data_IF_326151678708
#
_entry.id   IF_326151678708
#
_cell.length_a   1.000
_cell.length_b   1.000
_cell.length_c   1.000
_cell.angle_alpha   90.00
_cell.angle_beta   90.00
_cell.angle_gamma   90.00
#
_symmetry.space_group_name_H-M   'P 1'
#
loop_
_entity.id
_entity.type
_entity.pdbx_description
1 polymer ?
#
# COMPACT_ATOMS: atom_id res chain seq x y z
N UNK A 1 -32.38 -21.02 -13.03
CA UNK A 1 -31.89 -20.56 -11.92
C UNK A 1 -30.81 -20.98 -11.01
N UNK A 2 -29.55 -20.33 -11.78
CA UNK A 2 -28.21 -20.41 -11.10
C UNK A 2 -28.25 -19.93 -9.76
N UNK A 3 -28.25 -20.65 -8.30
CA UNK A 3 -27.58 -19.46 -7.36
C UNK A 3 -26.26 -18.77 -7.60
N UNK A 4 -26.87 -17.37 -7.93
CA UNK A 4 -25.76 -16.51 -7.48
C UNK A 4 -25.15 -16.70 -6.17
N UNK A 5 -23.92 -17.36 -6.39
CA UNK A 5 -23.22 -17.45 -5.12
C UNK A 5 -22.45 -15.67 -4.80
N UNK A 6 -23.37 -15.18 -4.17
CA UNK A 6 -23.09 -13.96 -3.31
C UNK A 6 -22.40 -14.69 -2.48
N UNK A 7 -20.86 -13.64 -2.24
CA UNK A 7 -20.39 -13.57 -0.51
C UNK A 7 -20.95 -13.58 0.58
N UNK A 8 -20.26 -14.73 1.68
CA UNK A 8 -20.96 -14.93 2.82
C UNK A 8 -20.39 -13.37 3.46
N UNK A 9 -21.59 -12.57 4.19
CA UNK A 9 -21.23 -11.87 5.01
C UNK A 9 -20.61 -12.22 6.18
N UNK A 10 -19.46 -11.92 6.45
CA UNK A 10 -19.15 -12.72 8.26
C UNK A 10 -18.36 -11.38 8.61
N UNK A 11 -18.13 -10.51 7.77
CA UNK A 11 -17.11 -9.47 8.67
C UNK A 11 -17.80 -8.79 9.20
N UNK A 12 -17.42 -8.73 10.90
CA UNK A 12 -17.89 -7.31 12.04
C UNK A 12 -17.22 -6.49 11.49
N UNK A 13 -17.62 -5.61 12.89
CA UNK A 13 -17.01 -4.16 13.00
C UNK A 13 -15.82 -4.27 13.43
N UNK A 14 -15.24 -5.12 14.27
CA UNK A 14 -13.80 -4.87 15.07
C UNK A 14 -12.86 -5.99 13.44
N UNK A 15 -13.70 -6.92 13.06
CA UNK A 15 -12.62 -7.44 12.04
C UNK A 15 -12.46 -6.41 11.05
N UNK A 16 -13.06 -5.74 10.41
CA UNK A 16 -12.84 -4.64 9.50
C UNK A 16 -12.29 -3.56 9.99
N UNK A 17 -12.28 -3.46 11.35
CA UNK A 17 -11.01 -2.23 11.97
C UNK A 17 -10.27 -2.48 11.84
N UNK A 18 -9.88 -3.68 12.09
CA UNK A 18 -8.63 -4.40 12.34
C UNK A 18 -7.49 -4.71 10.79
N UNK A 19 -9.23 -5.11 9.79
CA UNK A 19 -8.60 -5.53 8.44
C UNK A 19 -8.10 -4.15 7.75
N UNK A 20 -8.62 -2.42 7.77
CA UNK A 20 -8.15 -1.52 7.31
C UNK A 20 -6.95 -1.05 8.28
N UNK A 21 -7.00 -1.38 9.44
CA UNK A 21 -6.00 -0.52 10.25
C UNK A 21 -4.48 -1.86 9.57
N UNK A 22 -4.65 -3.35 9.44
CA UNK A 22 -3.21 -3.89 8.49
C UNK A 22 -3.20 -4.10 7.24
N UNK A 23 -3.98 -3.56 6.58
CA UNK A 23 -4.17 -2.90 5.01
C UNK A 23 -3.09 -1.91 4.87
N UNK A 24 -3.18 -1.20 5.84
CA UNK A 24 -2.15 0.37 6.05
C UNK A 24 -0.94 0.08 6.97
N UNK A 25 -0.98 -0.23 7.84
CA UNK A 25 0.42 -0.29 8.95
C UNK A 25 1.26 -1.89 8.17
N UNK A 26 1.31 -1.64 7.04
CA UNK A 26 2.46 -2.48 6.25
C UNK A 26 4.12 -1.92 6.66
N UNK A 27 4.67 -2.29 5.45
CA UNK A 27 6.44 -1.89 5.15
C UNK A 27 6.60 -0.59 5.53
N UNK A 28 5.92 0.02 5.28
CA UNK A 28 5.76 1.89 5.12
C UNK A 28 6.12 2.45 6.98
N UNK A 29 5.28 1.77 7.99
CA UNK A 29 5.84 2.53 9.20
C UNK A 29 7.25 1.61 9.34
N UNK A 30 7.83 1.22 9.06
CA UNK A 30 8.82 0.41 9.52
C UNK A 30 10.12 1.41 8.76
N UNK A 31 10.24 1.61 7.71
CA UNK A 31 11.05 2.42 7.08
C UNK A 31 10.90 4.16 6.12
N UNK A 32 9.52 4.31 5.88
CA UNK A 32 9.21 5.62 5.87
C UNK A 32 9.68 6.84 6.68
N UNK A 33 9.20 6.75 8.30
CA UNK A 33 9.68 7.46 8.88
C UNK A 33 11.61 8.26 8.99
N UNK A 34 12.19 6.56 8.59
CA UNK A 34 13.76 7.18 8.48
C UNK A 34 13.82 8.19 7.51
N UNK A 35 13.25 8.19 6.22
CA UNK A 35 13.54 7.87 5.39
C UNK A 35 12.91 9.65 5.03
N UNK A 36 11.72 9.72 5.13
CA UNK A 36 11.09 11.63 5.05
C UNK A 36 12.02 12.21 6.33
N UNK A 37 12.64 11.42 7.46
CA UNK A 37 13.34 12.44 8.34
C UNK A 37 14.97 12.57 7.27
N UNK A 38 15.31 11.68 7.09
CA UNK A 38 16.64 12.14 5.91
C UNK A 38 16.38 12.62 4.84
N UNK A 39 15.16 13.28 3.95
CA UNK A 39 15.06 13.69 3.49
C UNK A 39 14.79 15.46 4.27
N UNK A 40 13.99 15.89 4.56
CA UNK A 40 13.09 16.69 5.39
C UNK A 40 14.41 17.13 6.50
N UNK A 41 14.58 16.50 7.41
CA UNK A 41 14.90 16.85 8.90
C UNK A 41 13.51 16.75 9.57
N UNK A 42 13.80 17.57 10.62
CA UNK A 42 12.44 17.63 11.43
C UNK A 42 11.18 18.26 10.41
N UNK A 43 11.28 19.25 9.43
CA UNK A 43 10.48 19.81 8.67
C UNK A 43 9.67 18.51 8.64
N UNK A 44 10.50 17.02 8.34
CA UNK A 44 9.39 16.21 8.15
C UNK A 44 7.87 15.86 9.07
N UNK A 45 8.22 16.64 9.61
CA UNK A 45 6.95 16.24 11.05
C UNK A 45 5.68 17.08 10.30
N UNK A 46 6.29 18.65 9.44
CA UNK A 46 4.83 18.74 8.90
C UNK A 46 4.14 18.10 7.81
N UNK A 47 5.08 17.28 7.00
CA UNK A 47 4.85 16.56 6.23
C UNK A 47 3.80 15.29 6.18
N UNK A 48 4.11 14.27 7.78
CA UNK A 48 3.57 13.86 8.53
C UNK A 48 2.06 14.15 8.86
N UNK A 49 1.87 15.54 9.79
CA UNK A 49 1.18 16.22 9.84
C UNK A 49 -0.16 16.43 9.12
N UNK A 50 0.16 17.02 8.14
CA UNK A 50 -0.26 17.35 6.50
C UNK A 50 -0.77 15.41 6.28
N UNK A 51 -0.19 14.33 5.89
CA UNK A 51 -0.38 13.10 5.60
C UNK A 51 -1.60 12.97 6.16
N UNK A 52 -1.17 13.14 8.09
CA UNK A 52 -2.15 12.41 8.68
C UNK A 52 -3.60 13.35 8.65
N UNK A 53 -3.75 14.20 8.36
CA UNK A 53 -4.60 15.49 7.95
C UNK A 53 -5.77 14.68 6.79
N UNK A 54 -5.17 14.09 6.05
CA UNK A 54 -5.17 13.64 4.51
C UNK A 54 -5.66 12.61 4.69
N UNK A 55 -5.34 11.34 5.53
CA UNK A 55 -5.77 9.96 5.72
C UNK A 55 -7.72 10.06 5.96
N UNK A 56 -8.08 10.73 6.95
CA UNK A 56 -9.05 10.59 7.26
C UNK A 56 -10.63 10.88 5.89
N UNK A 57 -10.35 12.29 5.07
CA UNK A 57 -10.67 11.85 3.79
C UNK A 57 -10.57 11.17 2.96
N UNK A 58 -9.53 10.99 2.36
CA UNK A 58 -8.94 9.99 1.93
C UNK A 58 -9.76 8.57 1.98
N UNK A 59 -9.24 8.10 3.10
CA UNK A 59 -10.20 6.97 3.53
C UNK A 59 -11.89 6.98 3.47
N UNK A 60 -12.55 7.71 3.70
CA UNK A 60 -13.96 8.12 3.93
C UNK A 60 -14.47 8.10 2.40
N UNK A 61 -13.41 8.80 1.81
CA UNK A 61 -13.98 8.46 0.27
C UNK A 61 -13.91 7.37 -0.39
N UNK A 62 -13.14 6.37 -0.10
CA UNK A 62 -12.82 5.23 -0.50
C UNK A 62 -14.25 4.46 0.75
N UNK A 63 -14.21 4.68 1.78
CA UNK A 63 -15.30 3.73 2.26
C UNK A 63 -16.82 3.92 1.81
N UNK A 64 -17.29 5.79 1.55
CA UNK A 64 -18.38 5.73 0.82
C UNK A 64 -18.77 5.50 -0.15
N UNK A 65 -17.40 5.21 -0.93
CA UNK A 65 -17.36 4.78 -2.45
C UNK A 65 -17.67 3.30 -1.89
N UNK A 66 -16.97 2.19 -1.41
CA UNK A 66 -17.28 1.17 -1.13
C UNK A 66 -18.34 0.32 -0.57
N UNK A 67 -19.14 1.44 0.24
CA UNK A 67 -20.53 1.35 0.48
C UNK A 67 -21.83 1.39 0.16
N UNK A 68 -21.68 2.37 -0.99
CA UNK A 68 -22.41 2.88 -2.01
C UNK A 68 -22.87 1.82 -3.66
N UNK A 69 -21.15 1.33 -3.35
CA UNK A 69 -21.26 0.48 -5.07
C UNK A 69 -19.85 -1.12 -4.39
N UNK A 70 -20.75 -1.42 -3.62
CA UNK A 70 -19.72 -2.53 -3.28
C UNK A 70 -19.49 -3.92 -4.23
N UNK A 71 -18.11 -3.79 -4.53
CA UNK A 71 -17.76 -4.25 -5.74
C UNK A 71 -16.39 -5.30 -5.94
N UNK A 72 -15.85 -6.20 -5.80
CA UNK A 72 -14.94 -6.96 -5.94
C UNK A 72 -13.85 -5.83 -6.66
N UNK A 73 -14.28 -5.65 -7.79
CA UNK A 73 -13.35 -4.63 -8.52
C UNK A 73 -12.53 -3.27 -8.48
N UNK A 74 -13.29 -2.87 -6.74
CA UNK A 74 -12.76 -2.05 -5.91
C UNK A 74 -12.36 -0.19 -6.66
N UNK A 75 -11.58 0.71 -6.76
CA UNK A 75 -11.36 1.58 -7.43
C UNK A 75 -11.52 1.47 -8.90
N UNK A 76 -11.16 0.46 -9.53
CA UNK A 76 -11.23 0.45 -10.80
C UNK A 76 -12.57 0.37 -11.29
N UNK A 77 -13.67 -0.27 -10.20
CA UNK A 77 -15.31 -0.53 -10.74
C UNK A 77 -15.79 1.04 -10.65
N UNK A 78 -15.59 1.58 -9.24
CA UNK A 78 -16.00 3.31 -9.25
C UNK A 78 -15.58 3.88 -10.16
N UNK A 79 -14.25 3.86 -11.00
CA UNK A 79 -13.73 4.84 -12.16
C UNK A 79 -14.18 3.98 -13.38
N UNK A 80 -14.92 3.28 -13.76
CA UNK A 80 -15.36 2.60 -14.61
C UNK A 80 -16.89 2.90 -14.56
N UNK A 81 -17.86 3.35 -13.64
CA UNK A 81 -19.09 3.62 -13.32
C UNK A 81 -18.94 4.96 -13.71
N UNK A 82 -17.61 5.46 -13.06
CA UNK A 82 -17.76 7.42 -13.08
C UNK A 82 -17.74 7.72 -14.89
N UNK A 83 -16.22 7.43 -15.17
CA UNK A 83 -15.43 7.52 -16.66
C UNK A 83 -15.66 6.65 -17.64
N UNK A 84 -16.30 5.45 -17.83
CA UNK A 84 -15.99 4.35 -18.52
C UNK A 84 -15.17 3.72 -18.37
N UNK A 85 -15.22 2.30 -19.36
CA UNK A 85 -14.53 0.93 -18.82
C UNK A 85 -13.34 1.04 -19.68
N UNK A 86 -12.68 1.74 -19.87
CA UNK A 86 -11.15 2.32 -20.59
C UNK A 86 -10.17 3.20 -19.16
N UNK A 87 -11.17 3.97 -18.68
CA UNK A 87 -10.59 4.42 -17.75
C UNK A 87 -10.53 4.07 -16.45
N UNK A 88 -11.57 2.78 -16.48
CA UNK A 88 -11.80 1.47 -15.22
C UNK A 88 -10.87 0.92 -15.09
N UNK A 89 -10.41 0.59 -16.42
CA UNK A 89 -9.40 -0.52 -16.90
C UNK A 89 -7.98 0.21 -16.54
N UNK A 90 -7.46 1.36 -17.14
CA UNK A 90 -5.89 2.29 -17.05
C UNK A 90 -6.19 2.39 -15.45
N UNK A 91 -6.82 2.52 -14.53
CA UNK A 91 -6.69 2.72 -13.46
C UNK A 91 -6.46 1.31 -12.35
N UNK A 92 -7.53 0.11 -12.75
CA UNK A 92 -6.88 -1.44 -13.19
C UNK A 92 -5.39 -1.52 -13.16
N UNK A 93 -4.58 -1.08 -14.26
CA UNK A 93 -3.24 -1.67 -14.50
C UNK A 93 -2.44 -0.63 -13.69
N UNK A 94 -2.87 0.67 -13.25
CA UNK A 94 -2.20 1.20 -12.08
C UNK A 94 -2.02 0.63 -11.34
N UNK A 95 -2.99 0.30 -10.30
CA UNK A 95 -3.14 -0.83 -9.44
C UNK A 95 -2.08 -1.97 -9.66
N UNK A 96 -2.22 -2.70 -10.51
CA UNK A 96 -1.95 -4.21 -11.05
C UNK A 96 -0.17 -3.76 -10.84
N UNK A 97 0.29 -2.73 -11.59
CA UNK A 97 1.65 -2.65 -11.74
C UNK A 97 2.39 -2.40 -10.88
N UNK A 98 1.63 -1.63 -9.79
CA UNK A 98 2.29 -1.04 -8.32
C UNK A 98 2.57 -2.68 -7.67
N UNK A 99 1.49 -3.73 -7.73
CA UNK A 99 2.04 -4.72 -6.45
C UNK A 99 3.64 -5.37 -7.02
N UNK A 100 3.74 -5.60 -8.34
CA UNK A 100 4.81 -6.19 -8.69
C UNK A 100 5.98 -5.57 -8.41
N UNK A 101 6.04 -4.45 -8.17
CA UNK A 101 7.35 -3.51 -7.26
C UNK A 101 7.50 -3.42 -5.89
N UNK A 102 5.67 -3.01 -5.55
CA UNK A 102 5.67 -3.16 -3.87
C UNK A 102 5.71 -3.98 -3.44
N UNK A 103 5.51 -4.99 -3.75
CA UNK A 103 5.81 -6.65 -2.74
C UNK A 103 7.09 -7.15 -2.32
N UNK A 104 7.70 -6.98 -3.69
CA UNK A 104 9.35 -6.84 -3.41
C UNK A 104 10.04 -6.07 -2.82
N UNK A 105 9.48 -4.58 -2.55
CA UNK A 105 9.92 -3.32 -1.40
C UNK A 105 9.56 -3.99 -0.03
N UNK A 106 8.43 -4.12 0.18
CA UNK A 106 7.88 -4.52 1.28
C UNK A 106 8.87 -6.13 1.82
N UNK A 107 8.95 -6.88 1.16
CA UNK A 107 9.69 -8.16 1.28
C UNK A 107 11.11 -7.71 1.78
N UNK A 108 11.88 -7.10 1.03
CA UNK A 108 13.66 -6.37 1.25
C UNK A 108 13.27 -5.64 2.67
N UNK A 109 11.87 -5.12 3.05
CA UNK A 109 12.28 -4.30 4.25
C UNK A 109 12.17 -5.04 5.09
N UNK A 110 10.95 -6.18 5.29
CA UNK A 110 11.09 -6.53 6.00
C UNK A 110 12.29 -8.12 6.32
N UNK A 111 12.69 -8.16 5.11
CA UNK A 111 13.82 -9.30 5.57
C UNK A 111 15.56 -8.12 5.78
N UNK A 112 15.47 -6.76 5.78
CA UNK A 112 16.45 -5.54 6.05
C UNK A 112 16.29 -5.65 7.29
N UNK A 113 14.90 -5.67 8.51
CA UNK A 113 15.00 -5.34 9.42
C UNK A 113 15.88 -6.71 10.28
N UNK A 114 15.30 -7.77 9.76
CA UNK A 114 16.35 -9.27 10.70
C UNK A 114 17.37 -9.08 10.26
N UNK A 115 17.62 -9.24 9.14
CA UNK A 115 19.55 -8.94 8.73
C UNK A 115 20.23 -8.05 9.25
N UNK A 116 19.67 -6.57 9.78
CA UNK A 116 20.38 -5.90 10.50
C UNK A 116 20.18 -6.58 11.84
N UNK A 117 19.30 -6.86 12.17
CA UNK A 117 19.31 -7.50 13.88
C UNK A 117 20.30 -8.29 14.04
N UNK A 118 20.29 -9.15 13.28
CA UNK A 118 21.26 -10.82 13.00
C UNK A 118 22.65 -10.37 12.83
N UNK A 119 23.00 -8.80 11.79
CA UNK A 119 24.00 -8.71 11.68
C UNK A 119 24.41 -9.34 10.32
N UNK A 120 23.34 -9.87 9.54
CA UNK A 120 23.65 -10.70 8.13
C UNK A 120 23.58 -9.95 6.95
N UNK A 121 24.12 -10.55 5.74
CA UNK A 121 24.40 -9.43 4.73
C UNK A 121 23.50 -9.10 3.43
N UNK A 122 23.71 -8.65 3.01
CA UNK A 122 22.70 -8.94 1.87
C UNK A 122 22.23 -9.90 1.29
N UNK A 123 22.86 -10.88 0.77
CA UNK A 123 22.82 -12.09 0.27
C UNK A 123 21.82 -12.90 1.39
N UNK A 124 21.39 -12.85 2.06
CA UNK A 124 20.62 -13.53 3.80
C UNK A 124 19.36 -12.46 3.28
N UNK A 125 19.24 -10.98 2.71
CA UNK A 125 18.03 -10.00 3.02
C UNK A 125 17.47 -10.56 1.59
N UNK A 126 18.01 -10.82 0.25
CA UNK A 126 17.54 -11.57 -0.86
C UNK A 126 16.84 -12.27 -0.69
N UNK A 127 17.97 -13.50 0.62
CA UNK A 127 16.79 -14.92 0.01
C UNK A 127 15.72 -14.88 1.06
N UNK A 128 15.80 -14.19 2.01
CA UNK A 128 14.71 -14.23 3.18
C UNK A 128 13.44 -13.49 2.28
N UNK A 129 13.24 -12.14 1.86
CA UNK A 129 12.58 -11.54 1.05
C UNK A 129 12.35 -12.73 -0.29
N UNK A 130 12.91 -13.21 -1.49
CA UNK A 130 12.48 -14.40 -1.87
C UNK A 130 11.24 -15.40 -1.34
N UNK A 131 12.18 -15.80 -0.10
CA UNK A 131 11.16 -16.68 0.73
C UNK A 131 9.89 -16.40 1.27
N UNK A 132 9.53 -14.41 1.33
CA UNK A 132 8.53 -14.48 1.91
C UNK A 132 7.76 -14.05 0.60
N UNK A 133 8.42 -13.89 -0.86
CA UNK A 133 7.58 -13.44 -1.72
C UNK A 133 6.51 -15.13 -1.97
N UNK A 134 7.60 -16.09 -2.05
CA UNK A 134 7.46 -17.47 -2.50
C UNK A 134 6.20 -17.72 -1.80
N UNK A 135 5.91 -17.59 -0.18
CA UNK A 135 5.18 -17.78 0.92
C UNK A 135 3.79 -16.87 0.64
N UNK A 136 3.94 -15.43 0.10
CA UNK A 136 2.82 -14.64 -0.60
C UNK A 136 1.97 -15.82 -1.83
N UNK A 137 2.95 -15.60 -2.31
CA UNK A 137 2.23 -16.24 -3.90
C UNK A 137 1.46 -17.97 -3.91
N UNK A 138 1.92 -18.56 -3.26
CA UNK A 138 1.72 -19.83 -2.54
C UNK A 138 0.47 -20.47 -1.69
N UNK A 139 0.33 -19.06 -0.92
CA UNK A 139 -1.13 -18.62 0.32
C UNK A 139 -2.09 -18.39 -0.88
N UNK A 140 -1.50 -17.45 -2.32
CA UNK A 140 -2.91 -16.87 -2.60
C UNK A 140 -2.55 -18.22 -3.63
N UNK A 141 -2.25 -18.96 -4.03
CA UNK A 141 -2.72 -20.15 -4.66
C UNK A 141 -3.36 -21.24 -4.38
N UNK A 142 -3.08 -21.17 -3.15
CA UNK A 142 -4.12 -22.45 -2.26
C UNK A 142 -5.36 -21.75 -1.87
N UNK A 143 -5.58 -20.39 -1.56
CA UNK A 143 -6.88 -19.76 -1.55
C UNK A 143 -6.68 -19.48 -0.14
N UNK A 144 -7.24 -17.85 0.49
CA UNK A 144 -7.35 -17.11 1.45
C UNK A 144 -8.33 -17.03 2.77
N UNK A 145 -8.91 -18.98 2.75
CA UNK A 145 -9.68 -18.76 3.96
C UNK A 145 -9.11 -18.22 5.72
N UNK A 146 -7.74 -18.99 5.27
CA UNK A 146 -7.24 -18.44 6.76
C UNK A 146 -6.45 -17.03 7.22
N UNK A 147 -6.55 -16.14 6.76
CA UNK A 147 -6.40 -15.04 6.59
C UNK A 147 -7.35 -13.92 7.75
N UNK A 148 -7.91 -13.88 7.76
CA UNK A 148 -8.84 -13.01 9.13
C UNK A 148 -7.96 -13.40 10.37
N UNK A 149 -7.67 -14.32 10.75
CA UNK A 149 -7.61 -14.68 12.09
C UNK A 149 -6.30 -13.84 12.51
N UNK A 150 -5.44 -14.63 11.81
CA UNK A 150 -4.14 -14.10 12.03
C UNK A 150 -3.78 -12.63 11.11
N UNK A 151 -5.02 -11.72 10.57
CA UNK A 151 -4.62 -10.66 10.43
C UNK A 151 -5.47 -9.51 11.41
N UNK A 152 -6.24 -10.66 12.65
CA UNK A 152 -6.32 -9.56 13.87
C UNK A 152 -4.99 -9.57 14.73
N UNK A 153 -4.50 -10.99 14.44
CA UNK A 153 -3.02 -10.64 15.73
C UNK A 153 -2.01 -10.20 14.93
N UNK A 154 -1.29 -10.59 13.97
CA UNK A 154 -0.38 -9.30 13.35
C UNK A 154 -0.99 -7.48 13.54
N UNK A 155 -2.16 -7.50 13.66
CA UNK A 155 -2.36 -6.10 13.82
C UNK A 155 -2.11 -5.56 15.68
N UNK A 156 -2.65 -6.58 16.39
CA UNK A 156 -2.58 -6.05 17.45
C UNK A 156 -1.05 -6.25 17.67
N UNK A 157 0.05 -7.11 17.20
CA UNK A 157 1.64 -7.21 17.59
C UNK A 157 1.53 -5.52 17.02
N UNK A 158 1.76 -5.30 15.75
CA UNK A 158 2.46 -3.90 14.96
C UNK A 158 1.89 -2.89 15.68
N UNK A 159 0.59 -2.52 16.18
CA UNK A 159 0.14 -2.03 17.25
C UNK A 159 1.19 -1.65 18.80
N UNK A 160 1.42 -2.71 19.01
CA UNK A 160 2.36 -3.15 20.34
C UNK A 160 3.65 -2.52 20.08
N UNK A 161 4.24 -2.77 19.28
CA UNK A 161 5.39 -2.75 18.56
C UNK A 161 5.96 -1.03 18.35
N UNK A 162 4.75 -0.48 17.59
CA UNK A 162 4.68 1.06 17.65
C UNK A 162 4.79 1.58 18.97
N UNK A 163 3.75 1.93 19.96
CA UNK A 163 3.29 2.06 21.24
C UNK A 163 4.49 1.79 21.67
N UNK A 164 5.44 0.47 22.00
CA UNK A 164 6.07 0.48 22.67
C UNK A 164 7.93 1.50 22.32
N UNK A 165 7.79 1.29 21.32
CA UNK A 165 9.21 2.08 19.99
C UNK A 165 8.96 3.66 20.59
N UNK A 166 7.32 4.05 20.90
CA UNK A 166 7.40 5.42 21.03
C UNK A 166 8.15 5.64 22.49
N UNK A 167 7.66 4.65 23.75
CA UNK A 167 7.79 4.83 24.83
C UNK A 167 9.14 5.00 25.06
N UNK A 168 9.94 3.91 24.40
CA UNK A 168 11.44 3.59 23.95
C UNK A 168 12.47 4.79 23.84
N UNK A 169 11.66 5.81 22.77
CA UNK A 169 12.49 6.34 22.48
C UNK A 169 11.97 8.09 23.26
N UNK A 170 11.39 7.96 24.44
CA UNK A 170 11.01 9.25 25.13
C UNK A 170 12.23 9.80 26.00
N UNK A 171 12.87 8.45 26.38
CA UNK A 171 14.11 8.72 27.14
C UNK A 171 15.70 9.74 26.19
N UNK A 172 15.53 9.39 25.07
CA UNK A 172 16.42 9.54 24.00
C UNK A 172 16.12 10.80 23.39
N UNK A 173 14.92 11.81 23.40
CA UNK A 173 14.38 12.70 23.10
C UNK A 173 15.18 14.17 23.23
N UNK A 174 15.47 14.83 22.64
CA UNK A 174 16.32 15.71 22.69
C UNK A 174 15.39 17.40 22.04
N UNK A 175 15.06 18.37 22.62
CA UNK A 175 14.82 19.62 21.88
C UNK A 175 16.04 20.11 20.66
N UNK A 176 17.48 19.62 20.96
CA UNK A 176 18.27 19.94 19.92
C UNK A 176 18.23 19.34 18.82
N UNK A 177 17.33 17.89 18.94
CA UNK A 177 17.12 17.12 17.60
C UNK A 177 16.63 17.55 16.72
N UNK A 178 15.81 18.88 17.31
CA UNK A 178 14.50 20.01 16.07
C UNK A 178 14.98 21.00 15.55
N UNK A 179 16.64 20.96 15.54
CA UNK A 179 16.80 22.77 15.14
C UNK A 179 18.06 22.23 14.78
N UNK A 180 18.66 22.82 13.10
CA UNK A 180 17.72 23.66 12.14
C UNK A 180 16.13 22.33 11.64
N UNK A 181 15.39 23.55 12.14
CA UNK A 181 14.24 22.53 11.63
C UNK A 181 13.71 22.81 10.09
N UNK A 182 14.38 22.87 9.24
CA UNK A 182 13.98 22.99 7.75
C UNK A 182 15.72 22.74 6.73
N UNK A 183 16.40 21.76 7.65
CA UNK A 183 17.98 22.01 7.32
C UNK A 183 17.94 21.89 5.49
N UNK A 184 17.27 20.87 5.02
CA UNK A 184 17.55 21.15 3.61
C UNK A 184 16.23 21.66 2.66
N UNK A 185 15.73 22.66 3.54
CA UNK A 185 14.85 23.57 2.68
C UNK A 185 13.17 23.00 2.57
N UNK A 186 12.47 24.06 2.59
CA UNK A 186 10.58 23.63 1.92
C UNK A 186 10.25 23.15 1.11
N UNK A 187 11.02 22.77 0.22
CA UNK A 187 11.33 22.16 -1.06
C UNK A 187 11.09 20.27 -0.43
N UNK A 188 11.58 19.75 0.26
CA UNK A 188 12.17 18.44 0.84
C UNK A 188 10.74 18.20 1.42
N UNK A 189 9.66 19.34 2.29
CA UNK A 189 8.79 18.76 2.79
C UNK A 189 7.74 17.71 1.92
N UNK A 190 7.35 18.49 0.78
CA UNK A 190 6.97 18.50 -0.73
C UNK A 190 7.20 16.36 -0.95
N UNK A 191 8.50 16.53 -0.95
CA UNK A 191 8.90 15.31 -1.62
C UNK A 191 8.84 14.42 -0.18
N UNK A 192 9.60 14.92 0.70
CA UNK A 192 8.65 13.76 2.14
C UNK A 192 7.27 13.31 1.74
N UNK A 193 6.76 14.45 2.21
CA UNK A 193 4.71 13.65 2.09
C UNK A 193 4.60 13.22 0.78
N UNK A 194 5.39 13.27 -0.55
CA UNK A 194 5.19 12.37 -2.10
C UNK A 194 5.31 10.60 -1.39
N UNK A 195 6.93 10.61 -0.81
CA UNK A 195 7.28 9.06 0.11
C UNK A 195 6.21 8.80 0.74
N UNK A 196 6.19 9.64 1.91
CA UNK A 196 4.90 9.73 2.95
C UNK A 196 3.73 8.88 2.49
N UNK A 197 3.14 9.13 1.21
CA UNK A 197 2.23 8.16 0.23
C UNK A 197 2.25 7.03 0.66
N UNK A 198 2.74 6.01 0.45
CA UNK A 198 3.64 4.90 0.50
C UNK A 198 2.71 4.29 2.20
N UNK A 199 2.92 4.58 3.26
CA UNK A 199 2.15 4.76 4.26
C UNK A 199 0.58 4.57 4.04
N UNK A 200 0.04 5.69 3.29
CA UNK A 200 -1.32 5.62 3.35
C UNK A 200 -2.07 4.97 2.33
N UNK A 201 -1.55 4.06 1.42
CA UNK A 201 -1.92 3.11 0.39
C UNK A 201 -2.42 1.91 1.83
N UNK A 202 -3.76 1.38 0.92
CA UNK A 202 -4.37 0.27 1.66
C UNK A 202 -5.46 0.40 2.05
N UNK A 203 -6.49 1.81 2.18
CA UNK A 203 -7.86 1.78 1.90
C UNK A 203 -8.65 1.35 0.57
N UNK A 204 -7.98 1.25 -0.37
CA UNK A 204 -8.55 0.95 -1.60
C UNK A 204 -8.86 -0.68 -1.55
N UNK A 205 -7.80 -1.30 -0.88
CA UNK A 205 -7.62 -2.78 -0.68
C UNK A 205 -8.83 -3.47 0.24
N UNK A 206 -9.19 -2.28 0.89
CA UNK A 206 -10.37 -3.24 1.86
C UNK A 206 -11.78 -2.54 1.15
N UNK A 207 -11.88 -2.00 0.07
CA UNK A 207 -12.96 -1.81 -1.26
C UNK A 207 -13.57 -3.64 -1.51
N UNK A 208 -12.70 -4.00 -1.69
CA UNK A 208 -12.52 -5.28 -2.37
C UNK A 208 -13.36 -5.81 -1.52
N UNK A 209 -13.38 -6.00 -0.08
CA UNK A 209 -13.88 -6.68 1.02
C UNK A 209 -15.22 -6.56 1.50
N UNK A 210 -15.82 -5.22 0.13
CA UNK A 210 -16.77 -4.67 0.89
C UNK A 210 -18.05 -5.23 1.10
N UNK A 211 -18.55 -6.15 0.09
CA UNK A 211 -19.43 -7.59 -0.11
C UNK A 211 -19.58 -8.15 1.19
N UNK A 212 -18.31 -8.70 1.62
CA UNK A 212 -18.45 -9.58 2.68
C UNK A 212 -18.88 -9.09 4.59
N UNK A 213 -18.99 -7.51 4.25
CA UNK A 213 -19.56 -6.58 5.77
C UNK A 213 -20.69 -7.23 5.71
N UNK A 214 -21.39 -7.21 7.13
CA UNK A 214 -22.46 -7.71 7.80
C UNK A 214 -23.18 -6.84 7.54
N UNK A 215 -22.29 -5.50 8.16
CA UNK A 215 -23.50 -3.96 8.29
C UNK A 215 -22.00 -2.68 7.06
N UNK A 216 -22.36 -2.96 5.23
CA UNK A 216 -21.55 -2.06 4.82
C UNK A 216 -21.19 -0.84 4.86
N UNK A 217 -22.40 -0.18 4.77
CA UNK A 217 -22.49 1.38 5.54
C UNK A 217 -21.92 1.36 6.95
N UNK A 218 -21.57 1.03 7.94
CA UNK A 218 -21.75 0.91 9.01
C UNK A 218 -19.95 0.77 9.34
N UNK A 219 -19.42 -0.41 8.71
CA UNK A 219 -17.77 -0.56 8.82
C UNK A 219 -17.33 -0.01 7.68
N UNK A 220 -17.92 0.44 6.33
CA UNK A 220 -16.83 1.76 5.84
C UNK A 220 -17.08 2.99 6.64
N UNK A 221 -17.94 3.76 6.99
CA UNK A 221 -17.71 5.10 7.51
C UNK A 221 -17.20 4.60 9.22
N UNK A 222 -17.40 4.12 10.16
CA UNK A 222 -17.16 4.02 11.53
C UNK A 222 -16.16 3.05 11.49
N UNK A 223 -15.84 1.51 10.53
CA UNK A 223 -14.39 1.38 10.96
C UNK A 223 -13.44 2.17 10.26
N UNK A 224 -13.74 2.46 9.22
CA UNK A 224 -12.49 3.54 8.26
C UNK A 224 -12.22 4.32 9.23
N UNK A 225 -13.54 5.49 9.82
CA UNK A 225 -12.71 6.63 10.76
C UNK A 225 -11.83 6.36 11.86
N UNK A 226 -12.25 4.95 12.54
CA UNK A 226 -11.49 4.60 13.57
C UNK A 226 -10.12 4.14 13.24
N UNK A 227 -10.15 3.36 12.63
CA UNK A 227 -8.93 3.13 11.96
C UNK A 227 -7.87 4.38 11.68
N UNK A 228 -8.73 4.69 10.58
CA UNK A 228 -7.95 6.11 10.15
C UNK A 228 -7.08 6.75 11.12
N UNK A 229 -7.87 6.87 12.19
CA UNK A 229 -6.85 7.85 13.66
C UNK A 229 -6.34 7.22 14.34
N UNK A 230 -6.32 6.14 14.22
CA UNK A 230 -5.36 4.63 14.97
C UNK A 230 -4.13 4.93 14.02
N UNK A 231 -4.10 4.60 13.18
CA UNK A 231 -2.83 4.51 12.08
C UNK A 231 -2.25 6.06 12.05
N UNK A 232 -3.29 6.94 12.22
CA UNK A 232 -2.32 8.84 11.76
C UNK A 232 -1.74 8.97 12.86
N UNK A 233 -1.90 8.72 14.29
CA UNK A 233 -2.02 9.01 15.64
C UNK A 233 -0.23 8.20 15.83
N UNK A 234 -0.27 6.76 15.10
CA UNK A 234 0.93 5.85 15.21
C UNK A 234 1.90 6.15 14.70
N UNK A 235 1.37 6.41 13.08
CA UNK A 235 2.43 7.33 12.09
C UNK A 235 3.14 8.47 12.76
N UNK A 236 2.30 9.61 13.23
CA UNK A 236 2.85 10.51 13.63
C UNK A 236 4.18 10.33 14.93
N UNK A 237 3.37 9.64 15.67
CA UNK A 237 4.42 9.38 17.16
C UNK A 237 5.68 8.58 16.51
N UNK A 238 5.54 7.59 15.73
CA UNK A 238 6.51 6.90 15.34
C UNK A 238 7.47 7.91 14.40
N UNK A 239 7.11 8.83 13.43
CA UNK A 239 7.68 10.07 13.22
C UNK A 239 8.44 10.94 14.05
N UNK A 240 7.33 11.35 15.09
CA UNK A 240 8.16 12.17 16.29
C UNK A 240 9.47 11.22 17.26
N UNK A 241 9.11 10.32 17.17
CA UNK A 241 10.08 9.69 17.91
C UNK A 241 11.86 9.50 16.91
N UNK A 242 11.43 9.09 15.65
CA UNK A 242 12.39 9.15 14.76
C UNK A 242 13.15 11.13 14.80
N UNK A 243 12.37 11.06 14.50
CA UNK A 243 13.24 12.60 14.52
C UNK A 243 13.36 12.86 16.04
N UNK A 244 13.20 13.08 16.93
CA UNK A 244 13.53 13.26 18.29
C UNK A 244 14.79 12.55 18.56
N UNK A 245 14.77 11.27 18.06
CA UNK A 245 15.98 10.47 19.07
C UNK A 245 17.02 10.78 17.55
N UNK A 246 16.83 11.41 16.40
CA UNK A 246 17.78 11.18 15.37
C UNK A 246 17.92 9.99 14.59
N UNK A 247 17.15 8.53 15.14
CA UNK A 247 17.56 6.83 15.14
C UNK A 247 17.91 6.94 13.56
N UNK A 248 17.61 7.96 12.20
CA UNK A 248 17.49 7.77 11.31
C UNK A 248 18.84 8.02 10.51
N UNK A 249 19.70 8.49 11.58
CA UNK A 249 21.59 8.64 11.34
C UNK A 249 22.03 7.86 11.99
N UNK A 250 21.29 6.50 12.85
CA UNK A 250 22.04 5.66 12.96
C UNK A 250 21.75 3.89 12.65
N UNK A 251 22.66 3.65 11.54
CA UNK A 251 22.84 2.20 10.91
C UNK A 251 21.98 2.85 9.41
N UNK A 252 21.32 3.71 9.20
CA UNK A 252 20.40 3.75 8.11
C UNK A 252 19.23 4.38 8.35
N UNK A 253 18.65 5.29 7.62
CA UNK A 253 17.01 5.51 7.58
C UNK A 253 16.11 4.54 7.46
N UNK A 254 16.30 3.16 6.89
CA UNK A 254 15.07 2.50 6.63
C UNK A 254 15.37 1.33 7.95
N UNK A 255 16.44 1.69 8.91
CA UNK A 255 16.18 0.50 10.31
C UNK A 255 15.78 1.98 11.24
N UNK A 256 16.23 3.03 11.21
CA UNK A 256 15.43 3.93 12.25
C UNK A 256 14.69 3.42 13.42
N UNK A 257 13.43 2.50 13.38
CA UNK A 257 12.51 2.13 14.01
C UNK A 257 13.50 1.15 15.12
N UNK A 258 14.04 -0.03 14.38
CA UNK A 258 14.86 -1.01 14.65
C UNK A 258 15.64 -0.84 15.55
N UNK A 259 16.44 0.77 15.16
CA UNK A 259 17.32 1.39 16.13
C UNK A 259 16.66 1.64 17.53
N UNK A 260 15.72 2.26 17.68
CA UNK A 260 14.98 2.70 18.88
C UNK A 260 14.51 1.53 19.74
N UNK A 261 13.97 0.64 19.04
CA UNK A 261 13.63 -0.40 19.85
C UNK A 261 14.57 -1.24 20.73
N UNK A 262 15.69 -1.57 19.80
CA UNK A 262 17.12 -1.85 20.04
C UNK A 262 17.84 -1.17 21.67
N UNK A 263 17.81 0.07 21.90
CA UNK A 263 18.30 0.60 22.61
C UNK A 263 18.02 0.19 23.88
N UNK A 264 16.85 0.18 24.34
CA UNK A 264 16.61 -1.04 25.96
C UNK A 264 16.66 -2.48 26.09
N UNK A 265 16.26 -2.60 24.95
CA UNK A 265 16.62 -4.14 25.06
C UNK A 265 17.71 -5.12 24.11
N UNK A 266 18.28 -4.12 23.37
CA UNK A 266 19.84 -4.62 23.36
C UNK A 266 19.48 -5.56 22.17
N UNK A 267 20.38 -7.01 22.35
CA UNK A 267 20.13 -7.68 20.88
C UNK A 267 18.44 -8.41 21.15
N UNK A 268 18.13 -8.65 21.96
CA UNK A 268 16.93 -9.00 21.92
C UNK A 268 15.38 -8.42 21.18
N UNK A 269 15.61 -6.87 21.62
CA UNK A 269 15.07 -5.84 21.07
C UNK A 269 15.21 -5.78 19.55
N UNK A 270 16.38 -5.90 19.20
CA UNK A 270 16.31 -6.03 17.84
C UNK A 270 16.17 -7.74 16.88
N UNK A 271 15.95 -8.49 17.49
CA UNK A 271 15.29 -9.92 16.90
C UNK A 271 13.98 -9.62 16.97
N UNK A 272 13.46 -9.06 18.46
CA UNK A 272 11.89 -8.83 17.82
C UNK A 272 11.44 -7.83 17.13
N UNK A 273 12.12 -6.92 16.89
CA UNK A 273 12.26 -5.99 15.59
C UNK A 273 12.26 -6.37 14.52
N UNK A 274 13.17 -7.00 14.01
CA UNK A 274 13.28 -8.63 12.65
C UNK A 274 12.36 -9.15 12.43
N UNK A 275 11.76 -9.91 12.93
CA UNK A 275 10.94 -11.50 13.33
C UNK A 275 9.60 -10.32 12.84
N UNK A 276 8.93 -9.19 13.59
CA UNK A 276 7.35 -8.26 13.68
C UNK A 276 7.95 -7.59 12.54
N UNK A 277 8.99 -7.10 11.77
CA UNK A 277 8.91 -7.23 10.49
C UNK A 277 8.75 -7.78 9.10
N UNK A 278 9.27 -9.23 9.48
CA UNK A 278 8.75 -10.26 8.48
C UNK A 278 7.63 -10.57 8.49
N UNK A 279 7.10 -10.41 9.73
CA UNK A 279 5.51 -11.08 9.87
C UNK A 279 4.41 -9.87 8.97
N UNK A 280 4.92 -8.81 9.11
CA UNK A 280 3.76 -7.41 8.98
C UNK A 280 3.90 -7.71 7.26
N UNK A 281 5.38 -7.82 6.56
CA UNK A 281 5.66 -7.42 5.19
C UNK A 281 4.82 -8.75 4.52
N UNK A 282 5.41 -9.95 5.36
CA UNK A 282 5.04 -10.84 4.69
C UNK A 282 3.10 -11.14 4.71
N UNK A 283 2.68 -10.64 5.59
CA UNK A 283 1.09 -10.21 5.86
C UNK A 283 0.54 -9.32 4.43
N UNK A 284 1.09 -8.31 4.21
CA UNK A 284 1.13 -7.28 3.05
C UNK A 284 1.22 -7.82 2.07
N UNK A 285 2.20 -8.62 1.31
CA UNK A 285 2.71 -9.09 0.51
C UNK A 285 1.17 -9.99 0.21
N UNK A 286 0.73 -10.75 1.13
CA UNK A 286 -0.08 -11.86 0.83
C UNK A 286 -1.37 -11.31 0.40
N UNK A 287 -1.76 -10.21 1.23
CA UNK A 287 -3.05 -8.86 0.90
C UNK A 287 -2.60 -8.96 -0.85
N UNK A 288 -1.80 -8.01 -1.26
CA UNK A 288 -1.89 -7.23 -2.23
C UNK A 288 -1.40 -8.43 -3.35
N UNK A 289 -0.62 -9.29 -3.01
CA UNK A 289 -0.59 -10.01 -4.79
C UNK A 289 -1.74 -10.99 -4.79
N UNK A 290 -2.55 -10.97 -3.57
CA UNK A 290 -4.17 -11.37 -3.76
C UNK A 290 -5.31 -10.61 -4.43
N UNK A 291 -5.15 -9.08 -4.16
CA UNK A 291 -6.05 -8.06 -4.60
C UNK A 291 -5.39 -8.08 -6.05
N UNK A 292 -3.59 -7.98 -6.23
CA UNK A 292 -3.47 -7.75 -7.86
C UNK A 292 -4.16 -9.04 -8.55
N UNK A 293 -3.78 -10.18 -8.49
CA UNK A 293 -4.30 -11.09 -9.11
C UNK A 293 -5.57 -11.60 -9.55
N UNK A 294 -6.28 -10.72 -8.59
CA UNK A 294 -8.24 -10.53 -9.03
C UNK A 294 -8.44 -9.38 -9.68
N UNK A 295 -7.73 -8.14 -10.10
CA UNK A 295 -7.42 -7.59 -10.84
C UNK A 295 -7.31 -7.72 -12.03
N UNK A 296 -5.87 -8.46 -12.15
CA UNK A 296 -5.28 -8.93 -13.39
C UNK A 296 -6.33 -9.91 -13.94
N UNK A 297 -6.58 -10.93 -13.23
CA UNK A 297 -8.22 -11.46 -13.64
C UNK A 297 -9.26 -10.78 -14.29
N UNK A 298 -9.70 -10.00 -13.48
CA UNK A 298 -10.91 -9.14 -14.25
C UNK A 298 -10.58 -8.69 -15.11
N UNK A 299 -9.36 -7.66 -15.47
CA UNK A 299 -9.06 -7.13 -16.60
C UNK A 299 -8.81 -7.93 -17.92
N UNK A 300 -8.54 -9.12 -17.36
CA UNK A 300 -8.38 -9.93 -18.59
C UNK A 300 -10.05 -10.70 -19.06
N UNK A 301 -10.74 -10.89 -17.84
CA UNK A 301 -11.73 -11.11 -18.17
C UNK A 301 -12.94 -10.09 -19.21
N UNK A 302 -12.65 -8.98 -18.81
CA UNK A 302 -13.42 -7.64 -19.63
C UNK A 302 -11.99 -7.59 -20.97
N UNK A 303 -11.21 -8.36 -21.22
CA UNK A 303 -10.22 -7.96 -22.37
C UNK A 303 -9.41 -6.74 -22.74
N UNK A 304 -9.44 -6.62 -21.22
CA UNK A 304 -8.29 -5.21 -21.10
C UNK A 304 -6.46 -5.87 -21.09
N UNK A 305 -6.84 -7.15 -20.37
CA UNK A 305 -5.39 -7.87 -20.13
C UNK A 305 -4.94 -9.35 -21.24
N UNK A 306 -4.05 -9.52 -21.33
CA UNK A 306 -3.66 -10.96 -21.49
C UNK A 306 -5.03 -11.68 -20.65
N UNK A 307 -4.90 -13.10 -22.28
CA UNK A 307 -5.95 -13.71 -21.34
C UNK A 307 -5.89 -14.55 -20.67
N UNK A 308 -4.72 -15.32 -20.63
CA UNK A 308 -4.00 -15.82 -19.94
C UNK A 308 -3.81 -15.82 -18.45
N UNK A 309 -4.05 -14.08 -18.42
CA UNK A 309 -3.59 -13.79 -17.27
C UNK A 309 -5.30 -13.96 -15.96
N UNK A 310 -6.30 -14.31 -17.05
CA UNK A 310 -7.45 -15.10 -16.34
C UNK A 310 -7.42 -16.31 -16.54
N UNK A 311 -6.17 -17.46 -16.66
CA UNK A 311 -6.52 -18.66 -16.38
C UNK A 311 -6.72 -18.73 -14.77
N UNK A 312 -7.60 -20.16 -14.34
CA UNK A 312 -7.97 -20.56 -13.26
C UNK A 312 -6.90 -22.06 -12.76
N UNK A 313 -7.26 -21.82 -11.59
CA UNK A 313 -6.60 -23.01 -11.25
C UNK A 313 -7.56 -24.05 -11.03
N UNK A 314 -7.72 -25.71 -11.97
CA UNK A 314 -8.48 -26.16 -11.25
C UNK A 314 -8.55 -27.32 -10.07
N UNK A 315 -8.14 -27.05 -9.68
CA UNK A 315 -7.98 -27.44 -7.75
C UNK A 315 -8.76 -26.31 -7.09
N UNK A 316 -8.20 -25.31 -6.59
CA UNK A 316 -8.63 -24.20 -6.15
C UNK A 316 -9.34 -22.97 -6.60
N UNK A 317 -9.26 -22.57 -8.34
CA UNK A 317 -10.27 -22.00 -8.78
C UNK A 317 -9.90 -20.35 -8.55
N UNK A 318 -8.23 -20.63 -8.11
CA UNK A 318 -7.43 -19.15 -8.30
C UNK A 318 -6.82 -18.77 -9.01
N UNK A 319 -6.47 -17.48 -9.87
CA UNK A 319 -6.08 -17.39 -10.33
C UNK A 319 -4.50 -17.61 -11.08
N UNK A 320 -3.84 -18.42 -11.27
CA UNK A 320 -2.77 -18.66 -11.42
C UNK A 320 -2.32 -18.54 -12.59
N UNK A 321 -2.78 -17.60 -13.83
CA UNK A 321 -2.14 -17.26 -14.94
C UNK A 321 -1.25 -15.52 -14.31
N UNK A 322 -2.21 -15.00 -13.40
CA UNK A 322 -2.06 -13.78 -12.67
C UNK A 322 -0.46 -13.46 -11.55
N UNK A 323 -0.67 -15.06 -11.14
CA UNK A 323 0.21 -15.47 -10.02
C UNK A 323 1.18 -15.78 -11.03
N UNK A 324 1.57 -16.53 -12.10
CA UNK A 324 2.71 -16.68 -12.43
C UNK A 324 3.52 -15.28 -13.38
N UNK A 325 2.42 -14.13 -13.47
CA UNK A 325 2.89 -13.05 -13.97
C UNK A 325 3.50 -12.15 -12.64
N UNK A 326 3.24 -12.10 -11.48
CA UNK A 326 3.07 -11.63 -10.44
C UNK A 326 4.83 -11.84 -9.69
N UNK A 327 4.86 -13.52 -10.08
CA UNK A 327 6.10 -14.52 -9.50
C UNK A 327 7.16 -13.96 -10.33
N UNK A 328 6.59 -13.97 -12.29
CA UNK A 328 7.98 -13.56 -13.27
C UNK A 328 8.31 -12.22 -12.42
N UNK A 329 7.62 -11.16 -12.29
CA UNK A 329 7.72 -9.54 -11.73
C UNK A 329 8.67 -9.45 -10.43
N UNK A 330 8.23 -10.37 -9.44
CA UNK A 330 8.96 -10.79 -8.45
C UNK A 330 10.38 -10.95 -8.74
N UNK A 331 10.80 -11.80 -9.60
CA UNK A 331 11.79 -12.80 -9.79
C UNK A 331 12.84 -11.45 -10.02
N UNK A 332 12.19 -10.72 -11.19
CA UNK A 332 12.87 -9.57 -12.27
C UNK A 332 13.49 -8.70 -11.12
N UNK A 333 12.60 -8.15 -10.44
CA UNK A 333 12.43 -6.83 -9.06
C UNK A 333 13.67 -7.22 -8.24
N UNK A 334 13.71 -8.26 -7.58
CA UNK A 334 14.99 -8.90 -6.89
C UNK A 334 16.43 -8.63 -7.68
N UNK A 335 16.12 -9.18 -8.80
CA UNK A 335 17.60 -9.42 -9.57
C UNK A 335 17.82 -8.33 -9.83
N UNK A 336 17.22 -7.32 -10.18
CA UNK A 336 17.40 -5.62 -10.53
C UNK A 336 17.97 -5.15 -8.98
N UNK A 337 17.69 -5.52 -8.10
CA UNK A 337 17.89 -4.99 -6.34
C UNK A 337 19.25 -5.72 -6.30
N UNK A 338 19.72 -6.84 -6.12
CA UNK A 338 20.63 -7.83 -5.85
C UNK A 338 21.92 -7.53 -6.67
N UNK A 339 21.69 -6.73 -8.30
CA UNK A 339 22.58 -6.33 -9.01
C UNK A 339 23.32 -5.17 -8.55
N UNK A 340 22.63 -4.25 -7.77
CA UNK A 340 22.70 -2.59 -7.06
C UNK A 340 22.55 -1.78 -8.08
N UNK A 341 21.31 -2.04 -9.44
CA UNK A 341 20.95 -1.39 -9.75
C UNK A 341 19.74 -0.69 -9.42
N UNK A 342 19.08 -1.28 -8.61
CA UNK A 342 17.83 -0.22 -8.23
C UNK A 342 18.10 -0.28 -6.39
N UNK A 343 17.98 1.17 -5.77
CA UNK A 343 17.54 1.22 -3.98
C UNK A 343 16.36 0.92 -3.50
N UNK A 344 16.46 0.97 -2.72
CA UNK A 344 15.03 0.92 -2.02
C UNK A 344 14.19 2.02 -1.95
N UNK A 345 14.82 3.11 -1.86
CA UNK A 345 13.86 4.15 -2.11
C UNK A 345 13.58 4.63 -3.22
N UNK A 346 14.34 4.11 -4.16
CA UNK A 346 14.20 4.19 -5.94
C UNK A 346 12.88 3.13 -6.17
N UNK A 347 12.43 2.50 -5.89
CA UNK A 347 11.74 1.37 -5.27
C UNK A 347 10.42 1.24 -5.23
N UNK A 348 10.10 2.56 -4.21
CA UNK A 348 8.75 2.85 -3.47
C UNK A 348 8.88 3.66 -4.01
N UNK A 349 9.18 4.93 -5.01
CA UNK A 349 8.67 5.54 -5.59
C UNK A 349 7.79 5.30 -7.02
N UNK A 350 8.32 4.36 -7.56
CA UNK A 350 7.51 3.60 -9.17
C UNK A 350 6.52 3.60 -8.15
N UNK A 351 5.88 2.65 -7.77
CA UNK A 351 4.54 2.14 -7.18
C UNK A 351 3.49 3.29 -6.73
N UNK A 352 4.28 4.13 -5.73
CA UNK A 352 3.51 5.69 -5.28
C UNK A 352 2.97 6.46 -6.08
N UNK A 353 4.02 6.49 -7.56
CA UNK A 353 3.46 7.23 -8.01
C UNK A 353 1.87 6.88 -8.97
N UNK A 354 2.05 5.43 -8.83
CA UNK A 354 0.75 4.42 -9.54
C UNK A 354 0.02 4.82 -8.99
N UNK A 355 0.08 4.25 -7.43
CA UNK A 355 -1.15 4.64 -6.41
C UNK A 355 -1.86 5.99 -5.93
N UNK A 356 -0.70 7.02 -6.24
CA UNK A 356 -1.50 8.57 -6.10
C UNK A 356 -2.33 8.54 -7.24
N UNK A 357 -2.02 7.99 -8.81
CA UNK A 357 -3.30 8.20 -9.64
C UNK A 357 -4.21 7.53 -9.52
N UNK A 358 -4.18 6.06 -8.75
CA UNK A 358 -5.17 5.37 -8.73
C UNK A 358 -6.44 6.06 -7.35
N UNK A 359 -5.66 7.25 -6.32
CA UNK A 359 -6.56 7.83 -5.34
C UNK A 359 -7.14 8.67 -6.24
N UNK A 360 -6.16 9.55 -7.18
CA UNK A 360 -6.95 10.85 -7.67
C UNK A 360 -8.36 9.88 -8.44
N UNK A 361 -7.76 8.93 -9.32
CA UNK A 361 -8.93 8.30 -9.92
C UNK A 361 -10.45 7.99 -9.24
N UNK A 362 -9.80 7.90 -8.01
CA UNK A 362 -11.44 6.96 -7.26
C UNK A 362 -11.93 8.32 -6.49
N UNK A 363 -10.77 9.51 -5.89
CA UNK A 363 -11.35 10.37 -5.69
C UNK A 363 -12.27 11.19 -6.54
N UNK A 364 -12.03 11.17 -8.34
CA UNK A 364 -12.54 11.90 -9.00
C UNK A 364 -13.52 11.50 -9.35
N UNK A 365 -13.97 9.94 -9.07
CA UNK A 365 -15.45 9.10 -9.16
C UNK A 365 -15.75 9.43 -8.02
N UNK A 366 -15.42 9.78 -6.71
CA UNK A 366 -16.19 10.19 -5.94
C UNK A 366 -17.05 11.27 -5.81
N UNK A 367 -16.62 12.27 -5.96
CA UNK A 367 -16.71 13.69 -6.73
C UNK A 367 -18.29 13.32 -7.81
N UNK A 368 -18.15 12.36 -8.57
CA UNK A 368 -19.12 12.24 -9.30
C UNK A 368 -20.56 11.27 -9.24
N UNK A 369 -19.98 9.98 -8.35
CA UNK A 369 -20.47 9.38 -7.66
C UNK A 369 -21.61 9.55 -6.76
N UNK A 370 -20.88 10.51 -5.62
CA UNK A 370 -21.52 11.07 -4.08
C UNK A 370 -22.39 11.93 -4.51
N UNK A 371 -22.79 12.32 -5.51
CA UNK A 371 -23.53 14.03 -5.46
C UNK A 371 -24.56 14.14 -4.86
N UNK A 372 -25.61 12.77 -4.71
CA UNK A 372 -26.60 12.82 -3.19
C UNK A 372 -26.00 13.25 -2.29
N UNK A 373 -24.86 13.33 -1.98
CA UNK A 373 -24.53 13.56 -0.29
C UNK A 373 -23.43 14.84 -0.29
N UNK A 374 -23.96 16.10 0.15
CA UNK A 374 -22.69 17.23 0.00
C UNK A 374 -21.76 16.83 0.80
N UNK A 375 -21.35 16.02 1.83
CA UNK A 375 -20.37 15.66 2.76
C UNK A 375 -19.75 14.68 1.51
N UNK A 376 -20.12 13.71 0.84
CA UNK A 376 -19.57 13.31 0.51
C UNK A 376 -19.06 13.00 -0.96
N UNK A 377 -19.58 14.29 -1.58
CA UNK A 377 -18.75 15.14 -2.48
C UNK A 377 -17.43 16.00 -2.02
N UNK A 378 -17.58 16.91 -0.58
CA UNK A 378 -16.55 17.58 -0.25
C UNK A 378 -15.39 17.03 0.52
N UNK A 379 -15.63 15.92 1.20
CA UNK A 379 -14.68 14.52 1.39
C UNK A 379 -13.69 14.09 0.23
N UNK A 380 -14.38 13.99 -1.48
CA UNK A 380 -13.81 13.37 -2.59
C UNK A 380 -13.21 14.62 -2.93
N UNK A 381 -13.89 15.62 -2.95
CA UNK A 381 -12.82 17.06 -3.47
C UNK A 381 -11.82 17.40 -2.83
N UNK A 382 -11.79 17.54 -1.37
CA UNK A 382 -10.69 17.61 -0.87
C UNK A 382 -9.93 16.42 -0.84
N UNK A 383 -9.53 15.61 -0.78
CA UNK A 383 -8.83 14.24 -1.28
C UNK A 383 -8.52 14.35 -2.53
N UNK A 384 -9.25 14.28 -3.70
CA UNK A 384 -8.81 15.08 -5.15
C UNK A 384 -7.68 15.92 -5.21
N UNK A 385 -8.02 17.36 -4.64
CA UNK A 385 -7.22 18.05 -4.76
C UNK A 385 -5.78 18.07 -3.53
N UNK A 386 -5.93 17.83 -2.35
CA UNK A 386 -4.82 17.06 -1.80
C UNK A 386 -3.98 16.22 -2.56
N UNK A 387 -4.58 15.16 -2.78
CA UNK A 387 -3.36 13.90 -3.69
C UNK A 387 -2.81 15.01 -4.42
N UNK A 388 -3.47 15.15 -5.42
CA UNK A 388 -3.10 16.09 -6.32
C UNK A 388 -2.03 16.96 -6.19
N UNK A 389 -1.89 17.70 -5.45
CA UNK A 389 -0.70 18.70 -4.98
C UNK A 389 0.47 18.03 -4.65
N UNK A 390 0.09 16.31 -4.23
CA UNK A 390 1.24 15.49 -4.00
C UNK A 390 1.88 14.87 -5.28
N UNK A 391 1.44 14.79 -5.92
CA UNK A 391 1.93 14.32 -7.33
C UNK A 391 2.40 14.58 -7.69
N UNK A 392 2.96 16.15 -8.08
CA UNK A 392 3.92 16.83 -8.72
C UNK A 392 5.69 16.50 -7.85
N UNK A 393 5.16 16.20 -6.59
CA UNK A 393 6.64 15.77 -5.93
C UNK A 393 6.63 14.57 -5.89
N UNK A 394 6.29 14.08 -6.73
CA UNK A 394 6.71 12.05 -7.21
C UNK A 394 8.24 12.60 -8.24
N UNK A 395 7.80 13.41 -8.57
CA UNK A 395 9.74 14.13 -9.31
C UNK A 395 9.13 13.09 -11.08
N UNK A 396 10.66 12.46 -10.95
CA UNK A 396 10.99 11.57 -12.41
C UNK A 396 9.65 10.34 -12.71
N UNK A 397 9.39 9.71 -11.33
CA UNK A 397 8.70 8.44 -11.52
C UNK A 397 7.02 8.96 -11.90
N UNK A 398 6.87 9.52 -11.99
CA UNK A 398 5.96 10.28 -13.35
C UNK A 398 5.92 9.48 -14.91
N UNK A 399 7.24 8.93 -14.81
CA UNK A 399 7.54 8.57 -15.89
C UNK A 399 7.04 7.43 -16.01
N UNK A 400 6.65 6.63 -15.10
CA UNK A 400 6.16 4.69 -15.13
C UNK A 400 4.89 4.84 -15.53
N UNK A 401 3.76 6.00 -14.38
CA UNK A 401 2.03 5.73 -14.88
C UNK A 401 2.01 6.29 -16.20
N UNK A 402 2.96 6.97 -16.94
CA UNK A 402 2.77 7.47 -18.32
C UNK A 402 3.17 6.38 -19.12
N UNK A 403 4.57 5.65 -18.82
CA UNK A 403 4.64 4.53 -19.78
C UNK A 403 3.82 3.17 -19.76
N UNK A 404 3.05 3.30 -18.70
CA UNK A 404 1.68 2.20 -18.53
C UNK A 404 0.51 2.77 -19.10
N UNK A 405 0.46 4.21 -18.94
CA UNK A 405 -1.22 4.71 -20.19
C UNK A 405 -0.53 4.94 -21.66
N UNK A 406 0.68 4.72 -22.16
CA UNK A 406 0.93 5.02 -23.52
C UNK A 406 0.85 3.18 -24.18
N UNK A 407 1.17 2.74 -23.24
CA UNK A 407 1.21 0.91 -23.29
C UNK A 407 -0.55 0.42 -23.52
N UNK A 408 -1.07 1.17 -22.32
CA UNK A 408 -2.44 0.66 -22.87
C UNK A 408 -3.47 1.07 -23.73
N UNK A 409 -2.99 2.60 -23.90
CA UNK A 409 -3.46 3.15 -24.89
C UNK A 409 -3.34 2.56 -26.56
N UNK A 410 -1.64 2.39 -26.50
CA UNK A 410 -1.56 1.59 -27.98
C UNK A 410 -2.05 0.32 -28.16
N UNK A 411 -2.02 -0.58 -27.15
CA UNK A 411 -2.78 -1.61 -27.42
C UNK A 411 -4.26 -1.65 -27.37
N UNK A 412 -4.86 -0.82 -26.53
CA UNK A 412 -6.12 -0.32 -27.17
C UNK A 412 -6.28 0.05 -28.66
N UNK A 413 -5.54 1.24 -29.07
CA UNK A 413 -5.75 1.53 -30.62
C UNK A 413 -5.40 -0.04 -31.59
N UNK A 414 -4.20 -0.75 -31.09
CA UNK A 414 -4.61 -1.87 -32.31
C UNK A 414 -5.95 -2.72 -32.39
N UNK A 415 -5.96 -3.01 -31.00
CA UNK A 415 -6.72 -3.66 -31.40
C UNK A 415 -8.61 -3.31 -31.40
N UNK A 416 -8.69 -1.98 -31.32
CA UNK A 416 -9.69 -1.15 -32.10
C UNK A 416 -9.82 -1.32 -33.10
N UNK A 417 -8.41 -1.08 -34.20
CA UNK A 417 -8.08 -1.22 -35.43
C UNK A 417 -8.33 -2.69 -35.87
N UNK A 418 -8.22 -3.71 -35.19
CA UNK A 418 -8.03 -5.27 -35.51
C UNK A 418 -9.63 -5.60 -35.39
N UNK A 419 -10.36 -5.38 -34.52
CA UNK A 419 -11.75 -5.17 -34.91
C UNK A 419 -12.45 -4.76 -35.94
N UNK A 420 -12.47 -3.29 -36.46
CA UNK A 420 -12.57 -2.26 -37.79
C UNK A 420 -12.43 -3.25 -38.93
N UNK A 421 -11.28 -4.17 -39.08
CA UNK A 421 -10.82 -4.65 -40.17
C UNK A 421 -11.52 -6.33 -40.37
N UNK A 422 -11.94 -7.01 -39.48
CA UNK A 422 -12.58 -8.01 -39.03
C UNK A 422 -14.58 -8.32 -39.76
N UNK A 423 -14.95 -6.98 -39.38
CA UNK A 423 -16.09 -6.71 -39.83
C UNK A 423 -16.52 -5.50 -41.06
N UNK A 424 -15.37 -5.60 -42.09
CA UNK A 424 -15.57 -5.68 -43.24
C UNK A 424 -15.18 -7.01 -43.74
#
# INVERSE_FOLDING_TARGET
>A
MKKHNSLQRTIGMPQAIALYIGAVLGSGVLIVPGLAAEMAGPASLLAWGFMTLLILPLALSMGLLSAKFPNAGGVSHFVTLAFGPKAGALVGWFFLMSVPIGAPVAALTGAGYMTAAMGWGDPARIALAAGMLVIGLLTNWIGMQVAGKVQIAVVIAIVAVLVFSFGAALPGMERAHFTPFAPHGWMSVGQAAAILFWCFIGWEAVSHLSEEFKEPERAAVKGVTIAAIIVGVLYFLSALATVGTQSYLHGGADSSLLWIISQPLGAWGGFIAGLTGLFICTATIIAYAGAASRVAYALSRQGYAPGWMGLLSNRYQTPVGAIGFLALCFTLILSLYGSGALSITTLITFPNATFILTYIGGCAAGIRLLRGSRAGVTISFISFAATLAVFPFTGWAILYPLLITVVFAGVDYLRSGARRVGER
#
